data_IF_402585751094
#
_entry.id   IF_402585751094
#
_cell.length_a   1.000
_cell.length_b   1.000
_cell.length_c   1.000
_cell.angle_alpha   90.00
_cell.angle_beta   90.00
_cell.angle_gamma   90.00
#
_symmetry.space_group_name_H-M   'P 1'
#
loop_
_entity.id
_entity.type
_entity.pdbx_description
1 polymer ?
#
# COMPACT_ATOMS: atom_id res chain seq x y z
N UNK A 1 -11.93 -6.24 43.85
CA UNK A 1 -10.55 -5.58 43.96
C UNK A 1 -9.55 -6.38 44.15
N UNK A 2 -8.35 -6.31 43.43
CA UNK A 2 -7.39 -6.93 43.34
C UNK A 2 -5.93 -6.31 44.63
N UNK A 3 -5.59 -6.95 45.01
CA UNK A 3 -4.57 -7.09 46.04
C UNK A 3 -3.30 -8.44 45.84
N UNK A 4 -2.09 -7.88 46.65
CA UNK A 4 -1.11 -8.44 46.28
C UNK A 4 -1.22 -9.71 47.73
N UNK A 5 -2.12 -9.13 49.03
CA UNK A 5 -2.05 -9.72 49.98
C UNK A 5 -2.74 -11.75 49.63
N UNK A 6 -1.97 -12.47 49.73
CA UNK A 6 -2.07 -13.86 49.17
C UNK A 6 -1.62 -14.40 50.18
N UNK A 7 -2.12 -15.43 50.85
CA UNK A 7 -1.97 -16.46 51.75
C UNK A 7 -2.60 -18.50 50.91
N UNK A 8 -1.67 -19.03 51.31
CA UNK A 8 -1.89 -20.65 50.59
C UNK A 8 -1.88 -21.64 51.61
N UNK A 9 -3.19 -22.61 51.96
CA UNK A 9 -2.90 -23.50 52.85
C UNK A 9 -2.35 -24.82 52.41
N UNK A 10 -2.30 -25.88 53.27
CA UNK A 10 -1.82 -27.50 52.60
C UNK A 10 -3.51 -27.89 52.36
N UNK A 11 -3.55 -28.72 51.52
CA UNK A 11 -4.48 -29.70 51.06
C UNK A 11 -5.09 -30.25 52.12
N UNK A 12 -5.96 -30.04 52.31
CA UNK A 12 -6.83 -30.85 53.10
C UNK A 12 -7.90 -32.20 52.80
N UNK A 13 -7.40 -33.58 53.54
CA UNK A 13 -8.17 -34.77 52.63
C UNK A 13 -9.40 -34.57 53.37
N UNK A 14 -10.78 -35.05 52.67
CA UNK A 14 -12.12 -34.93 53.07
C UNK A 14 -12.76 -36.31 52.81
N UNK A 15 -12.62 -37.68 53.55
CA UNK A 15 -12.44 -39.10 53.02
C UNK A 15 -14.31 -38.72 52.73
N UNK A 16 -14.80 -40.16 52.29
CA UNK A 16 -16.28 -39.82 51.47
C UNK A 16 -16.68 -39.05 50.37
N UNK A 17 -16.01 -37.95 50.21
CA UNK A 17 -16.83 -37.05 49.05
C UNK A 17 -16.66 -37.40 47.93
N UNK A 18 -16.99 -36.79 47.02
CA UNK A 18 -16.57 -36.96 45.37
C UNK A 18 -15.47 -36.91 44.89
N UNK A 19 -14.94 -35.37 45.49
CA UNK A 19 -13.91 -34.16 45.40
C UNK A 19 -13.29 -33.99 46.55
N UNK A 20 -12.35 -35.28 47.19
CA UNK A 20 -11.58 -35.50 48.73
C UNK A 20 -11.19 -34.44 48.83
N UNK A 21 -9.79 -33.86 48.07
CA UNK A 21 -9.10 -32.63 47.92
C UNK A 21 -9.31 -31.26 47.75
N UNK A 22 -9.31 -31.20 48.92
CA UNK A 22 -9.62 -29.50 49.17
C UNK A 22 -8.23 -28.32 49.58
N UNK A 23 -8.34 -27.92 48.42
CA UNK A 23 -7.42 -26.71 48.37
C UNK A 23 -7.59 -25.76 48.98
N UNK A 24 -7.29 -24.74 50.07
CA UNK A 24 -7.67 -23.57 50.54
C UNK A 24 -6.53 -22.56 50.48
N UNK A 25 -7.28 -21.20 50.25
CA UNK A 25 -6.11 -19.90 50.16
C UNK A 25 -7.44 -18.71 50.82
N UNK A 26 -6.37 -17.54 50.83
CA UNK A 26 -6.82 -16.17 51.32
C UNK A 26 -6.27 -15.57 50.44
N UNK A 27 -7.37 -14.39 50.01
CA UNK A 27 -7.03 -13.07 49.28
C UNK A 27 -7.53 -11.89 49.98
N UNK A 28 -6.76 -11.09 50.65
CA UNK A 28 -7.19 -10.20 51.35
C UNK A 28 -7.93 -10.88 52.62
N UNK A 29 -8.81 -9.95 53.03
CA UNK A 29 -9.49 -10.71 53.99
C UNK A 29 -10.71 -12.36 53.63
N UNK A 30 -10.87 -12.45 52.35
CA UNK A 30 -11.62 -13.53 51.68
C UNK A 30 -11.08 -14.84 51.85
N UNK A 31 -11.66 -15.43 52.60
CA UNK A 31 -11.17 -16.85 51.99
C UNK A 31 -12.12 -17.85 50.73
N UNK A 32 -10.74 -18.38 50.59
CA UNK A 32 -11.55 -19.26 49.16
C UNK A 32 -10.92 -20.59 49.03
N UNK A 33 -12.35 -21.32 48.79
CA UNK A 33 -11.56 -22.85 48.70
C UNK A 33 -12.11 -23.76 46.98
N UNK A 34 -11.52 -24.68 46.70
CA UNK A 34 -11.34 -25.36 45.63
C UNK A 34 -11.16 -27.25 45.90
N UNK A 35 -12.38 -27.90 45.47
CA UNK A 35 -12.35 -29.30 45.88
C UNK A 35 -11.55 -29.99 44.37
N UNK A 36 -11.10 -31.46 44.61
CA UNK A 36 -10.24 -32.03 43.10
C UNK A 36 -10.55 -33.28 44.19
N UNK A 37 -10.33 -34.11 42.61
CA UNK A 37 -11.01 -35.66 42.79
C UNK A 37 -9.26 -36.27 42.73
N UNK A 38 -8.07 -35.79 42.71
CA UNK A 38 -7.29 -36.25 42.72
C UNK A 38 -5.84 -35.22 43.90
N UNK A 39 -5.29 -35.88 44.71
CA UNK A 39 -4.23 -34.88 45.02
C UNK A 39 -3.56 -34.25 44.39
N UNK A 40 -3.23 -34.73 43.45
CA UNK A 40 -1.97 -34.65 42.28
C UNK A 40 -2.76 -33.04 41.20
N UNK A 41 -4.23 -33.13 41.00
CA UNK A 41 -4.81 -32.23 40.69
C UNK A 41 -4.97 -30.72 41.84
N UNK A 42 -5.01 -31.39 43.15
CA UNK A 42 -4.73 -30.11 44.46
C UNK A 42 -3.31 -29.57 43.98
N UNK A 43 -2.89 -30.40 43.96
CA UNK A 43 -1.31 -29.86 43.93
C UNK A 43 -0.53 -28.85 42.76
N UNK A 44 -1.12 -29.46 41.66
CA UNK A 44 -0.98 -28.47 40.53
C UNK A 44 -1.50 -27.05 40.39
N UNK A 45 -2.96 -27.46 40.94
CA UNK A 45 -3.61 -26.18 41.56
C UNK A 45 -2.88 -25.36 42.36
N UNK A 46 -2.68 -25.86 43.59
CA UNK A 46 -1.52 -24.76 44.37
C UNK A 46 -0.56 -24.43 43.68
N UNK A 47 0.43 -25.44 42.79
CA UNK A 47 1.40 -25.27 42.37
C UNK A 47 1.38 -23.69 41.00
N UNK A 48 0.02 -23.74 40.69
CA UNK A 48 -0.32 -22.67 39.83
C UNK A 48 -0.29 -21.26 40.47
N UNK A 49 -1.27 -21.10 41.62
CA UNK A 49 -1.06 -20.29 42.69
C UNK A 49 -0.09 -19.28 43.29
N UNK A 50 0.56 -20.48 43.32
CA UNK A 50 1.98 -20.15 43.63
C UNK A 50 3.06 -19.43 42.87
N UNK A 51 3.19 -19.75 41.91
CA UNK A 51 3.58 -19.11 40.46
C UNK A 51 3.28 -18.05 40.15
N UNK A 52 1.76 -18.03 40.39
CA UNK A 52 1.57 -16.32 40.26
C UNK A 52 1.57 -15.29 41.21
N UNK A 53 1.67 -15.85 42.30
CA UNK A 53 2.09 -15.50 43.32
C UNK A 53 3.29 -14.57 43.33
N UNK A 54 5.25 -15.20 43.12
CA UNK A 54 6.05 -15.73 43.29
C UNK A 54 5.99 -14.33 41.67
N UNK A 55 5.56 -14.55 40.86
CA UNK A 55 5.56 -13.19 39.77
C UNK A 55 4.90 -12.02 40.42
N UNK A 56 4.64 -11.59 41.12
CA UNK A 56 3.76 -10.41 41.76
C UNK A 56 2.67 -10.05 40.88
N UNK A 57 2.25 -11.39 40.35
CA UNK A 57 0.61 -11.03 40.02
C UNK A 57 -0.27 -10.23 41.07
N UNK A 58 -1.07 -9.47 41.02
CA UNK A 58 -2.14 -9.31 42.30
C UNK A 58 -3.54 -10.43 41.73
N UNK A 59 -3.62 -10.80 43.13
CA UNK A 59 -5.32 -11.46 42.90
C UNK A 59 -6.19 -10.39 43.64
N UNK A 60 -7.68 -11.15 42.62
CA UNK A 60 -8.97 -10.42 42.98
C UNK A 60 -9.25 -11.04 44.25
N UNK A 61 -10.09 -10.26 45.02
CA UNK A 61 -10.42 -10.42 46.67
C UNK A 61 -11.70 -11.18 46.32
N UNK A 62 -12.61 -11.13 45.62
CA UNK A 62 -14.16 -11.66 45.09
C UNK A 62 -13.35 -13.08 44.48
N UNK A 63 -13.26 -12.98 43.59
CA UNK A 63 -12.84 -15.17 43.12
C UNK A 63 -11.65 -15.21 43.46
N UNK A 64 -10.80 -14.65 44.42
CA UNK A 64 -9.61 -15.47 44.56
C UNK A 64 -8.94 -15.79 43.63
N UNK A 65 -8.69 -15.56 42.53
CA UNK A 65 -8.17 -15.64 41.44
C UNK A 65 -7.09 -14.79 41.14
N UNK A 66 -5.69 -15.37 40.42
CA UNK A 66 -4.96 -14.27 40.05
C UNK A 66 -5.55 -13.63 38.89
N UNK A 67 -4.89 -12.52 38.35
CA UNK A 67 -5.14 -11.36 37.37
C UNK A 67 -4.89 -12.59 35.90
N UNK A 68 -4.03 -13.10 35.85
CA UNK A 68 -4.14 -14.13 34.70
C UNK A 68 -4.72 -14.91 34.41
N UNK A 69 -5.42 -15.66 35.46
CA UNK A 69 -6.94 -16.41 35.51
C UNK A 69 -8.28 -15.87 35.05
N UNK A 70 -8.15 -14.45 35.47
CA UNK A 70 -9.45 -13.85 35.49
C UNK A 70 -9.69 -13.26 34.14
N UNK A 71 -8.47 -12.89 33.36
CA UNK A 71 -7.97 -12.53 32.13
C UNK A 71 -8.51 -13.79 31.01
N UNK A 72 -7.89 -14.79 31.37
CA UNK A 72 -8.27 -16.20 30.94
C UNK A 72 -9.76 -16.40 30.66
N UNK A 73 -10.59 -16.50 31.70
CA UNK A 73 -11.72 -16.23 31.89
C UNK A 73 -12.74 -15.60 31.12
N UNK A 74 -12.01 -14.29 30.98
CA UNK A 74 -12.69 -13.22 30.24
C UNK A 74 -13.40 -13.82 29.09
N UNK A 75 -14.35 -13.78 28.04
CA UNK A 75 -14.20 -14.15 26.70
C UNK A 75 -13.35 -12.91 25.77
N UNK A 76 -12.25 -13.48 25.49
CA UNK A 76 -10.94 -13.09 24.90
C UNK A 76 -11.26 -12.60 23.08
N UNK A 77 -10.97 -11.42 23.26
CA UNK A 77 -11.14 -11.08 21.83
C UNK A 77 -10.60 -11.88 21.08
N UNK A 78 -11.05 -12.72 19.66
CA UNK A 78 -10.74 -12.87 18.47
C UNK A 78 -9.88 -12.28 17.34
N UNK A 79 -9.19 -13.09 16.78
CA UNK A 79 -8.30 -12.54 15.76
C UNK A 79 -9.41 -11.73 14.61
N UNK A 80 -10.61 -12.30 13.96
CA UNK A 80 -11.38 -11.92 13.23
C UNK A 80 -12.07 -10.75 13.90
N UNK A 81 -12.35 -10.70 14.79
CA UNK A 81 -13.08 -9.13 15.65
C UNK A 81 -12.16 -8.15 15.58
N UNK A 82 -10.80 -8.39 15.71
CA UNK A 82 -10.11 -7.45 15.68
C UNK A 82 -9.61 -6.57 14.86
N UNK A 83 -9.18 -7.89 13.95
CA UNK A 83 -8.86 -7.38 12.29
C UNK A 83 -10.21 -6.68 11.65
N UNK A 84 -11.46 -7.09 11.96
CA UNK A 84 -12.64 -5.76 11.43
C UNK A 84 -12.72 -4.74 12.16
N UNK A 85 -12.01 -4.52 13.81
CA UNK A 85 -12.35 -3.33 14.50
C UNK A 85 -11.24 -2.41 13.43
N UNK A 86 -9.70 -2.94 13.50
CA UNK A 86 -8.74 -2.59 12.52
C UNK A 86 -9.39 -1.84 10.82
N UNK A 87 -9.84 -2.56 10.54
CA UNK A 87 -10.50 -2.41 9.01
C UNK A 87 -11.45 -1.65 9.17
N UNK A 88 -12.59 -1.05 10.28
CA UNK A 88 -13.77 -0.02 10.45
C UNK A 88 -12.97 1.14 10.46
N UNK A 89 -11.82 0.89 11.43
CA UNK A 89 -10.96 1.94 12.27
C UNK A 89 -10.30 2.91 11.36
N UNK A 90 -9.74 2.01 10.17
CA UNK A 90 -8.52 2.54 9.20
C UNK A 90 -9.61 2.89 7.95
N UNK A 91 -11.22 3.00 7.82
CA UNK A 91 -11.99 2.92 6.67
C UNK A 91 -11.93 4.55 6.08
N UNK A 92 -12.15 5.22 7.01
CA UNK A 92 -12.70 6.64 6.84
C UNK A 92 -11.61 7.47 6.30
N UNK A 93 -10.10 7.06 6.05
CA UNK A 93 -8.94 7.84 6.11
C UNK A 93 -8.24 6.83 4.93
N UNK A 94 -8.62 5.89 4.15
CA UNK A 94 -8.19 5.24 2.96
C UNK A 94 -8.34 5.25 1.71
N UNK A 95 -7.74 5.15 0.88
CA UNK A 95 -8.86 5.08 -0.40
C UNK A 95 -9.34 4.16 -0.60
N UNK A 96 -9.74 3.61 -1.57
CA UNK A 96 -10.68 2.69 -2.40
C UNK A 96 -9.55 1.50 -2.60
N UNK A 97 -8.67 1.98 -3.28
CA UNK A 97 -7.57 1.32 -3.78
C UNK A 97 -7.07 0.68 -1.83
N UNK A 98 -7.01 1.51 -1.32
CA UNK A 98 -5.67 0.61 -0.08
C UNK A 98 -7.03 -0.27 0.52
N UNK A 99 -8.41 0.11 0.78
CA UNK A 99 -9.20 -0.66 1.52
C UNK A 99 -9.26 -2.10 1.20
N UNK A 100 -9.53 -2.43 -0.26
CA UNK A 100 -8.99 -3.64 -0.89
C UNK A 100 -8.00 -4.12 -0.68
N UNK A 101 -7.19 -3.33 -0.67
CA UNK A 101 -5.22 -4.16 -0.34
C UNK A 101 -5.24 -4.29 0.88
N UNK A 102 -5.79 -3.47 2.20
CA UNK A 102 -5.69 -4.13 3.24
C UNK A 102 -6.80 -5.35 3.54
N UNK A 103 -7.93 -5.47 3.09
CA UNK A 103 -8.99 -6.72 3.10
C UNK A 103 -8.12 -7.60 2.29
N UNK A 104 -7.74 -7.56 1.77
CA UNK A 104 -6.79 -8.66 0.86
C UNK A 104 -6.03 -9.54 1.61
N UNK A 105 -4.95 -8.40 2.54
CA UNK A 105 -4.15 -9.06 3.22
C UNK A 105 -4.43 -9.42 4.51
N UNK A 106 -5.69 -8.90 5.10
CA UNK A 106 -6.49 -9.45 6.29
C UNK A 106 -7.05 -10.49 6.26
N UNK A 107 -7.57 -10.62 5.07
CA UNK A 107 -8.05 -12.34 4.53
C UNK A 107 -7.37 -13.63 4.21
N UNK A 108 -6.13 -13.18 4.02
CA UNK A 108 -4.85 -13.79 3.69
C UNK A 108 -4.47 -14.40 5.03
N UNK A 109 -4.39 -13.20 6.24
CA UNK A 109 -3.93 -13.88 7.48
C UNK A 109 -5.10 -14.45 8.61
N UNK A 110 -6.27 -14.25 8.15
CA UNK A 110 -7.38 -14.51 9.02
C UNK A 110 -7.90 -16.34 8.14
N UNK A 111 -7.61 -16.31 7.25
CA UNK A 111 -7.50 -18.19 6.55
C UNK A 111 -6.13 -18.69 7.51
N UNK A 112 -5.12 -18.33 7.76
CA UNK A 112 -3.79 -19.08 8.14
C UNK A 112 -4.24 -18.67 10.17
N UNK A 113 -5.41 -18.24 10.66
CA UNK A 113 -4.83 -17.92 11.90
C UNK A 113 -6.13 -18.44 12.51
N UNK A 114 -6.62 -20.33 11.98
CA UNK A 114 -7.89 -20.71 12.74
C UNK A 114 -7.53 -21.66 13.56
N UNK A 115 -8.05 -22.28 14.56
CA UNK A 115 -8.07 -23.42 15.53
C UNK A 115 -7.83 -24.30 14.93
N UNK A 116 -8.84 -24.76 13.99
CA UNK A 116 -8.49 -26.27 12.81
C UNK A 116 -9.77 -25.83 11.80
N UNK A 117 -9.45 -26.45 10.51
CA UNK A 117 -9.62 -26.89 9.87
C UNK A 117 -11.00 -27.60 9.37
N UNK A 118 -11.75 -28.19 11.06
CA UNK A 118 -12.88 -29.12 10.79
C UNK A 118 -14.27 -28.06 10.38
N UNK A 119 -14.71 -28.64 9.12
CA UNK A 119 -16.09 -27.82 9.14
C UNK A 119 -15.25 -26.53 7.63
N UNK A 120 -14.53 -26.37 7.63
CA UNK A 120 -13.70 -24.98 6.65
C UNK A 120 -14.79 -24.95 6.07
N UNK A 121 -15.30 -24.10 5.07
CA UNK A 121 -15.41 -23.58 3.35
C UNK A 121 -14.68 -23.59 2.42
N UNK A 122 -15.28 -24.04 1.73
CA UNK A 122 -14.27 -23.77 -0.04
C UNK A 122 -13.52 -22.88 0.23
N UNK A 123 -11.90 -22.74 0.01
CA UNK A 123 -11.42 -21.71 -0.07
C UNK A 123 -11.34 -20.76 -0.60
N UNK A 124 -11.95 -20.64 -1.93
CA UNK A 124 -12.30 -19.55 -2.75
C UNK A 124 -13.95 -18.52 -2.29
N UNK A 125 -14.83 -19.07 -1.01
CA UNK A 125 -15.73 -18.46 -0.82
C UNK A 125 -15.58 -18.19 0.62
N UNK A 126 -14.51 -18.78 1.31
CA UNK A 126 -14.08 -18.20 2.47
C UNK A 126 -13.47 -17.00 2.50
N UNK A 127 -12.55 -16.86 1.27
CA UNK A 127 -11.45 -15.71 0.74
C UNK A 127 -12.74 -14.73 0.35
N UNK A 128 -13.53 -14.89 -0.41
CA UNK A 128 -14.77 -13.72 -1.15
C UNK A 128 -15.63 -13.45 0.70
N UNK A 129 -15.48 -14.24 1.45
CA UNK A 129 -16.18 -13.77 2.59
C UNK A 129 -15.78 -12.81 3.47
N UNK A 130 -14.55 -12.95 3.90
CA UNK A 130 -13.56 -12.16 3.81
C UNK A 130 -13.13 -11.15 3.32
N UNK A 131 -12.56 -11.18 2.11
CA UNK A 131 -12.42 -10.12 1.70
C UNK A 131 -13.07 -9.30 1.01
N UNK A 132 -14.45 -9.87 1.04
CA UNK A 132 -15.48 -8.88 0.29
C UNK A 132 -16.76 -8.77 1.55
N UNK A 133 -16.81 -8.99 2.04
CA UNK A 133 -17.98 -8.86 3.35
C UNK A 133 -17.38 -8.69 4.94
N UNK A 134 -16.12 -9.50 5.32
CA UNK A 134 -15.69 -9.15 6.61
C UNK A 134 -15.21 -7.92 7.04
N UNK A 135 -14.12 -7.51 5.48
CA UNK A 135 -13.27 -6.44 5.91
C UNK A 135 -13.53 -5.23 4.75
N UNK A 136 -15.00 -5.41 4.14
CA UNK A 136 -15.82 -4.30 3.57
C UNK A 136 -16.41 -4.05 4.09
N UNK A 137 -16.54 -2.53 4.38
CA UNK A 137 -17.88 -2.16 5.28
C UNK A 137 -18.96 -1.70 4.00
N UNK A 138 -18.76 -1.40 2.99
CA UNK A 138 -19.93 -1.10 2.07
C UNK A 138 -21.10 -2.62 1.73
N UNK A 139 -20.70 -3.17 1.73
CA UNK A 139 -21.59 -4.69 1.76
C UNK A 139 -21.88 -5.05 2.68
N UNK A 140 -21.42 -4.95 4.38
CA UNK A 140 -22.13 -5.31 5.54
C UNK A 140 -23.27 -4.57 5.37
N UNK A 141 -23.97 -3.56 4.54
CA UNK A 141 -24.90 -3.06 4.52
C UNK A 141 -26.13 -3.82 4.05
N UNK A 142 -25.41 -4.72 3.49
CA UNK A 142 -26.82 -5.97 2.62
C UNK A 142 -26.07 -7.54 3.14
N UNK A 143 -27.35 -8.52 3.45
CA UNK A 143 -26.93 -9.57 3.69
C UNK A 143 -26.41 -10.49 2.66
N UNK A 144 -25.42 -10.90 3.35
CA UNK A 144 -24.38 -11.80 2.25
C UNK A 144 -25.26 -13.15 1.80
N UNK A 145 -24.99 -13.52 0.57
CA UNK A 145 -25.86 -14.66 0.56
C UNK A 145 -25.33 -15.67 0.70
N UNK A 146 -26.17 -17.26 0.85
CA UNK A 146 -25.75 -18.36 1.91
C UNK A 146 -24.48 -18.83 1.96
N UNK A 147 -23.72 -19.91 0.97
CA UNK A 147 -22.56 -19.77 1.04
C UNK A 147 -21.20 -18.64 1.70
N UNK A 148 -21.86 -17.37 1.70
CA UNK A 148 -20.82 -16.56 2.27
C UNK A 148 -21.37 -15.95 3.51
N UNK A 149 -22.64 -16.21 4.17
CA UNK A 149 -23.03 -16.45 5.67
C UNK A 149 -22.71 -17.72 6.26
N UNK A 150 -22.65 -18.50 5.82
CA UNK A 150 -21.94 -19.84 6.59
C UNK A 150 -20.71 -19.56 6.64
N UNK A 151 -19.72 -19.20 5.78
CA UNK A 151 -18.21 -19.17 6.04
C UNK A 151 -18.03 -18.11 6.43
N UNK A 152 -18.77 -16.68 7.27
CA UNK A 152 -18.96 -15.77 7.51
C UNK A 152 -18.82 -16.14 9.54
N UNK A 153 -19.71 -17.04 9.64
CA UNK A 153 -20.31 -18.03 10.99
C UNK A 153 -19.09 -19.29 11.17
N UNK A 154 -18.53 -19.53 10.60
CA UNK A 154 -17.65 -20.78 10.22
C UNK A 154 -16.04 -20.20 11.01
N UNK A 155 -16.18 -18.90 10.47
CA UNK A 155 -14.61 -18.23 10.88
C UNK A 155 -15.21 -17.27 12.34
N UNK A 156 -16.10 -17.24 12.27
CA UNK A 156 -16.04 -16.41 13.39
C UNK A 156 -16.38 -17.46 14.69
N UNK A 157 -16.99 -18.86 14.51
CA UNK A 157 -16.00 -20.30 15.65
C UNK A 157 -14.87 -20.14 15.63
N UNK A 158 -14.13 -20.30 14.19
CA UNK A 158 -12.57 -21.01 14.26
C UNK A 158 -11.89 -20.23 14.79
N UNK A 159 -11.91 -19.21 14.40
CA UNK A 159 -10.60 -17.43 14.59
C UNK A 159 -9.95 -17.70 16.28
N UNK A 160 -8.72 -17.76 15.56
CA UNK A 160 -7.79 -17.89 16.92
C UNK A 160 -8.21 -16.76 18.03
N UNK A 161 -7.91 -17.04 19.55
CA UNK A 161 -8.34 -16.01 20.10
C UNK A 161 -6.48 -15.05 20.14
N UNK A 162 -6.89 -13.74 20.85
CA UNK A 162 -5.40 -13.00 20.01
C UNK A 162 -4.26 -13.54 20.94
N UNK A 163 -4.57 -13.62 22.60
CA UNK A 163 -3.23 -14.18 22.48
C UNK A 163 -2.58 -15.64 22.24
N UNK A 164 -3.17 -16.12 21.26
CA UNK A 164 -2.49 -17.08 20.95
C UNK A 164 -1.56 -16.53 20.35
N UNK A 165 -1.39 -15.66 19.13
CA UNK A 165 -0.31 -14.86 18.74
C UNK A 165 0.63 -14.14 19.62
N UNK A 166 1.31 -14.45 20.57
CA UNK A 166 2.03 -14.21 21.48
C UNK A 166 2.73 -15.34 21.38
N UNK A 167 2.25 -16.83 20.48
CA UNK A 167 2.97 -17.92 20.32
C UNK A 167 4.01 -17.24 18.99
N UNK A 168 5.58 -17.60 18.93
CA UNK A 168 5.75 -17.29 17.54
C UNK A 168 5.33 -18.01 16.34
N UNK A 169 5.30 -19.45 16.30
CA UNK A 169 5.09 -20.58 15.20
C UNK A 169 3.60 -19.66 14.87
N UNK A 170 2.38 -19.54 15.93
CA UNK A 170 1.62 -19.02 15.18
C UNK A 170 1.71 -17.83 14.11
N UNK A 171 2.60 -16.83 14.52
CA UNK A 171 2.75 -15.58 13.67
C UNK A 171 3.14 -16.24 12.80
N UNK A 172 4.74 -16.72 12.59
CA UNK A 172 5.00 -17.52 11.61
C UNK A 172 4.25 -18.36 10.46
N UNK A 173 3.09 -18.88 10.87
CA UNK A 173 1.96 -19.51 10.00
C UNK A 173 1.15 -17.91 9.16
N UNK A 174 1.18 -17.14 9.95
CA UNK A 174 0.52 -15.96 9.15
C UNK A 174 1.49 -15.62 8.20
N UNK A 175 2.97 -15.59 8.40
CA UNK A 175 3.95 -14.72 7.48
C UNK A 175 4.11 -15.85 6.60
N UNK A 176 3.83 -17.06 6.51
CA UNK A 176 3.99 -18.28 5.34
C UNK A 176 2.68 -17.38 4.13
N UNK A 177 1.48 -17.63 5.03
CA UNK A 177 0.55 -17.62 4.07
C UNK A 177 0.33 -16.18 3.25
N UNK A 178 1.43 -15.31 3.74
CA UNK A 178 1.21 -13.99 2.85
C UNK A 178 2.18 -13.83 1.81
N UNK A 179 3.38 -14.59 2.03
CA UNK A 179 4.41 -15.47 1.33
C UNK A 179 3.76 -16.25 0.31
N UNK A 180 3.07 -16.25 -0.12
CA UNK A 180 2.40 -17.25 -1.20
C UNK A 180 1.01 -16.59 -1.77
N UNK A 181 0.98 -16.89 -3.01
CA UNK A 181 -0.12 -16.82 -3.60
C UNK A 181 -1.65 -17.68 -3.79
N UNK A 182 -2.53 -17.67 -3.90
CA UNK A 182 -3.83 -18.47 -4.31
C UNK A 182 -3.34 -20.04 -4.52
N UNK A 183 -2.40 -19.84 -5.89
CA UNK A 183 -2.20 -21.27 -6.16
C UNK A 183 -1.16 -22.16 -5.58
N UNK A 184 -0.67 -21.53 -4.60
CA UNK A 184 0.61 -22.01 -3.32
C UNK A 184 1.99 -21.36 -4.14
N UNK A 185 1.80 -20.64 -5.19
CA UNK A 185 3.30 -20.22 -5.88
C UNK A 185 3.68 -19.07 -4.76
N UNK A 186 4.87 -18.69 -4.93
CA UNK A 186 5.68 -17.76 -4.26
C UNK A 186 4.96 -16.46 -4.25
N UNK A 187 4.80 -15.43 -3.59
CA UNK A 187 4.00 -13.88 -4.24
C UNK A 187 5.57 -13.25 -4.27
N UNK A 188 5.15 -12.11 -5.26
CA UNK A 188 6.09 -11.47 -5.39
C UNK A 188 6.77 -10.19 -4.41
N UNK A 189 7.70 -10.32 -4.31
CA UNK A 189 8.48 -9.70 -2.86
C UNK A 189 7.88 -8.37 -2.53
N UNK A 190 7.45 -7.44 -3.19
CA UNK A 190 6.96 -6.31 -2.99
C UNK A 190 5.50 -6.89 -2.20
N UNK A 191 4.65 -7.88 -2.94
CA UNK A 191 3.48 -7.86 -2.27
C UNK A 191 3.25 -8.40 -1.18
N UNK A 192 4.72 -9.18 -0.42
CA UNK A 192 4.65 -9.81 0.84
C UNK A 192 5.26 -8.85 1.45
N UNK A 193 5.83 -7.62 1.06
CA UNK A 193 6.40 -6.51 2.16
C UNK A 193 4.78 -5.65 2.53
N UNK A 194 4.37 -5.83 1.35
CA UNK A 194 2.93 -4.79 1.25
C UNK A 194 2.30 -5.48 2.34
N UNK A 195 1.60 -6.89 2.35
CA UNK A 195 0.75 -7.47 3.10
C UNK A 195 1.23 -7.58 4.60
N UNK A 196 2.64 -7.68 4.86
CA UNK A 196 3.55 -7.74 5.92
C UNK A 196 2.90 -6.35 6.59
N UNK A 197 3.05 -5.42 6.13
CA UNK A 197 2.63 -4.39 6.68
C UNK A 197 1.58 -4.22 7.26
N UNK A 198 0.38 -4.48 6.41
CA UNK A 198 -0.72 -4.43 7.16
C UNK A 198 -1.11 -5.26 8.22
N UNK A 199 -0.34 -6.47 8.03
CA UNK A 199 0.10 -7.39 9.56
C UNK A 199 0.11 -6.69 10.57
N UNK A 200 1.41 -6.16 10.55
CA UNK A 200 2.26 -5.32 11.48
C UNK A 200 0.99 -3.83 11.70
N UNK A 201 0.62 -3.21 10.96
CA UNK A 201 -0.02 -2.51 11.47
C UNK A 201 -1.19 -2.71 12.20
N UNK A 202 -1.83 -3.77 11.81
CA UNK A 202 -3.12 -4.49 12.67
C UNK A 202 -2.86 -5.07 14.41
N UNK A 203 -1.39 -5.43 14.49
CA UNK A 203 -1.08 -5.79 15.72
C UNK A 203 -0.07 -4.79 16.65
N UNK A 204 0.18 -4.00 15.54
CA UNK A 204 0.68 -2.75 16.87
C UNK A 204 -0.69 -1.49 17.15
N UNK A 205 -2.23 -1.86 16.44
CA UNK A 205 -3.33 -1.52 16.93
C UNK A 205 -4.10 -2.80 17.94
N UNK A 206 -3.60 -3.86 17.97
CA UNK A 206 -3.82 -4.90 19.05
C UNK A 206 -3.24 -4.70 20.28
N UNK A 207 -1.86 -4.04 20.35
CA UNK A 207 -1.00 -3.51 21.37
C UNK A 207 -1.17 -2.16 21.42
N UNK A 208 -2.02 -1.29 21.14
CA UNK A 208 -2.36 -0.09 21.58
C UNK A 208 -4.11 -0.66 22.52
N UNK A 209 -4.47 -1.17 21.70
CA UNK A 209 -5.74 -1.67 22.25
C UNK A 209 -6.14 -2.80 23.44
N UNK A 210 -4.52 -3.11 23.88
CA UNK A 210 -4.07 -4.08 25.09
C UNK A 210 -4.84 -5.05 25.30
N UNK A 211 -4.44 -5.78 23.63
CA UNK A 211 -5.29 -7.19 23.55
C UNK A 211 -3.89 -7.79 23.68
N UNK A 212 -3.00 -7.10 23.03
CA UNK A 212 -1.53 -8.25 23.42
C UNK A 212 -0.50 -7.05 23.99
N UNK A 213 0.18 -7.53 24.57
CA UNK A 213 1.45 -7.35 26.01
C UNK A 213 2.59 -6.09 24.69
N UNK A 214 3.09 -6.75 23.94
CA UNK A 214 3.72 -6.72 22.69
C UNK A 214 3.53 -6.60 21.08
N UNK A 215 4.51 -6.35 20.28
CA UNK A 215 4.17 -6.90 18.42
C UNK A 215 4.76 -8.24 18.44
N UNK A 216 3.99 -8.75 18.27
CA UNK A 216 5.02 -10.42 18.16
C UNK A 216 5.86 -10.38 16.80
N UNK A 217 5.38 -9.63 15.77
CA UNK A 217 6.47 -9.55 14.76
C UNK A 217 8.40 -9.47 15.38
N UNK A 218 8.42 -8.57 16.47
CA UNK A 218 9.49 -8.34 17.15
C UNK A 218 10.66 -9.48 17.52
N UNK A 219 9.55 -10.87 17.64
CA UNK A 219 10.07 -12.03 18.38
C UNK A 219 10.43 -12.80 17.25
N UNK A 220 9.84 -12.85 16.21
CA UNK A 220 9.86 -13.29 15.23
C UNK A 220 11.24 -13.59 14.03
N UNK A 221 12.29 -13.96 14.21
CA UNK A 221 13.29 -13.74 12.84
C UNK A 221 12.23 -14.18 11.57
N UNK A 222 12.54 -13.27 10.91
CA UNK A 222 11.69 -13.32 9.92
C UNK A 222 11.96 -11.86 8.49
N UNK A 223 12.67 -11.81 7.78
CA UNK A 223 12.42 -10.93 7.20
C UNK A 223 11.90 -11.44 5.44
N UNK A 224 11.46 -10.30 5.06
CA UNK A 224 10.43 -10.56 3.80
C UNK A 224 11.71 -10.66 2.67
N UNK A 225 11.64 -10.95 1.48
CA UNK A 225 12.51 -11.33 0.52
C UNK A 225 12.48 -10.02 -0.10
N UNK A 226 13.92 -9.98 -0.58
CA UNK A 226 14.50 -8.14 -0.90
C UNK A 226 13.53 -8.02 -1.79
N UNK A 227 13.28 -7.12 -2.64
CA UNK A 227 12.53 -6.04 -4.17
C UNK A 227 13.62 -5.55 -4.29
N UNK A 228 13.37 -5.64 -5.43
CA UNK A 228 14.58 -4.67 -7.13
C UNK A 228 13.55 -3.83 -6.70
N UNK A 229 14.18 -2.89 -5.56
CA UNK A 229 13.32 -1.51 -6.17
C UNK A 229 13.64 -0.30 -7.20
N UNK A 230 14.98 -0.98 -8.46
CA UNK A 230 15.27 -0.32 -9.30
C UNK A 230 14.00 -0.33 -10.68
N UNK A 231 14.38 0.71 -11.16
CA UNK A 231 13.44 0.54 -12.74
C UNK A 231 14.19 -0.05 -13.54
N UNK A 232 13.84 -1.41 -13.67
CA UNK A 232 14.23 -2.35 -14.37
C UNK A 232 14.49 -1.57 -15.93
N UNK A 233 15.73 -1.15 -16.87
CA UNK A 233 15.66 -0.34 -17.84
C UNK A 233 15.15 -1.22 -19.07
N UNK A 234 15.08 -2.21 -19.20
CA UNK A 234 14.81 -3.08 -19.94
C UNK A 234 13.28 -2.65 -21.04
N UNK A 235 12.64 -2.16 -19.65
CA UNK A 235 10.98 -1.90 -19.59
C UNK A 235 11.16 -0.05 -20.40
N UNK A 236 12.20 0.56 -20.38
CA UNK A 236 12.10 1.94 -20.95
C UNK A 236 12.49 1.81 -22.09
N UNK A 237 11.35 2.16 -23.09
CA UNK A 237 12.26 3.04 -24.14
C UNK A 237 12.74 4.45 -24.64
N UNK A 238 13.71 4.37 -25.21
CA UNK A 238 14.75 5.08 -25.54
C UNK A 238 13.79 6.73 -26.34
N UNK A 239 14.02 7.54 -26.48
CA UNK A 239 13.21 8.76 -27.14
C UNK A 239 12.58 8.63 -28.26
N UNK A 240 13.77 8.06 -29.16
CA UNK A 240 13.10 7.42 -30.49
C UNK A 240 12.23 6.17 -30.88
N UNK A 241 12.16 5.56 -29.77
CA UNK A 241 10.86 4.01 -29.88
C UNK A 241 9.50 4.81 -29.13
N UNK A 242 9.96 5.63 -27.72
CA UNK A 242 8.71 6.57 -27.55
C UNK A 242 7.69 7.25 -28.19
N UNK A 243 8.70 7.72 -29.30
CA UNK A 243 8.18 8.89 -30.60
C UNK A 243 7.27 7.74 -31.47
N UNK A 244 8.29 6.70 -32.08
CA UNK A 244 7.42 5.68 -32.83
C UNK A 244 6.37 4.99 -31.55
N UNK A 245 6.35 4.40 -30.81
CA UNK A 245 4.84 3.77 -29.99
C UNK A 245 4.09 5.12 -29.97
N UNK A 246 4.28 6.50 -29.98
CA UNK A 246 3.06 7.13 -29.85
C UNK A 246 2.41 7.47 -30.67
N UNK A 247 3.72 7.57 -31.77
CA UNK A 247 3.04 8.12 -33.20
C UNK A 247 1.92 6.66 -33.84
N UNK A 248 2.71 5.54 -33.69
CA UNK A 248 1.67 4.37 -33.92
C UNK A 248 0.71 3.95 -32.85
N UNK A 249 0.58 5.01 -31.79
CA UNK A 249 -1.02 4.59 -31.48
C UNK A 249 -2.18 5.73 -31.94
N UNK A 250 -1.14 6.98 -32.80
CA UNK A 250 -2.64 7.78 -33.86
C UNK A 250 -3.01 6.70 -34.66
N UNK A 251 -2.14 5.50 -35.10
CA UNK A 251 -2.17 4.96 -36.54
C UNK A 251 -3.39 3.84 -36.27
N UNK A 252 -3.60 3.65 -35.09
CA UNK A 252 -4.89 2.78 -34.85
C UNK A 252 -6.25 3.00 -35.06
N UNK A 253 -6.87 3.72 -36.24
CA UNK A 253 -8.01 3.76 -36.15
C UNK A 253 -8.54 5.15 -35.22
N UNK A 254 -9.84 5.53 -34.87
CA UNK A 254 -10.54 6.41 -34.02
C UNK A 254 -9.73 6.43 -32.67
N UNK A 255 -10.08 5.22 -32.39
CA UNK A 255 -9.60 4.49 -30.66
C UNK A 255 -8.10 5.83 -30.23
N UNK A 256 -7.59 4.96 -31.33
CA UNK A 256 -6.15 5.19 -31.34
C UNK A 256 -5.41 6.93 -31.36
N UNK A 257 -6.67 7.35 -32.17
CA UNK A 257 -6.13 8.80 -32.65
C UNK A 257 -6.47 9.93 -31.50
N UNK A 258 -8.05 9.48 -30.74
CA UNK A 258 -8.31 9.64 -29.24
C UNK A 258 -7.41 9.68 -28.12
N UNK A 259 -6.85 8.66 -28.08
CA UNK A 259 -5.49 8.14 -27.14
C UNK A 259 -3.95 8.51 -26.96
N UNK A 260 -3.62 9.31 -28.31
CA UNK A 260 -2.46 9.26 -28.89
C UNK A 260 -2.10 10.43 -27.43
N UNK A 261 -2.63 11.65 -27.50
CA UNK A 261 -2.40 12.77 -26.55
C UNK A 261 -1.99 12.09 -25.20
N UNK A 262 -3.30 11.29 -25.05
CA UNK A 262 -3.17 10.47 -23.21
C UNK A 262 -1.60 9.95 -23.04
N UNK A 263 -0.84 9.14 -24.12
CA UNK A 263 0.51 8.60 -24.31
C UNK A 263 1.09 9.67 -24.24
N UNK A 264 1.02 10.92 -25.12
CA UNK A 264 1.99 11.83 -25.14
C UNK A 264 1.96 12.82 -23.37
N UNK A 265 0.80 12.83 -22.63
CA UNK A 265 1.05 13.46 -21.44
C UNK A 265 1.85 11.97 -20.48
N UNK A 266 1.33 10.81 -20.41
CA UNK A 266 2.83 9.85 -20.01
C UNK A 266 4.19 9.96 -20.27
N UNK A 267 4.44 10.59 -21.62
CA UNK A 267 5.30 10.32 -21.58
C UNK A 267 6.49 11.95 -21.71
N UNK A 268 5.65 13.19 -22.29
CA UNK A 268 6.28 14.39 -22.38
C UNK A 268 5.94 15.11 -21.51
N UNK A 269 5.19 14.73 -20.34
CA UNK A 269 4.78 15.59 -19.10
C UNK A 269 4.86 14.48 -17.73
N UNK A 270 5.41 13.22 -17.70
CA UNK A 270 5.84 12.38 -17.28
C UNK A 270 4.79 11.94 -16.47
N UNK A 271 3.57 12.00 -16.84
CA UNK A 271 1.93 12.15 -15.53
C UNK A 271 1.74 10.46 -15.42
N UNK A 272 1.01 10.40 -14.45
CA UNK A 272 0.74 8.88 -13.99
C UNK A 272 -0.28 8.90 -14.89
N UNK A 273 -0.85 8.00 -15.43
CA UNK A 273 -2.39 7.59 -15.92
C UNK A 273 -3.72 8.23 -15.29
N UNK A 274 -3.43 7.83 -14.06
CA UNK A 274 -4.81 8.31 -12.91
C UNK A 274 -4.84 10.15 -13.21
N UNK A 275 -3.39 10.57 -13.26
CA UNK A 275 -3.82 12.04 -13.61
C UNK A 275 -3.96 12.67 -14.75
N UNK A 276 -3.07 11.98 -15.88
CA UNK A 276 -4.01 12.27 -16.87
C UNK A 276 -5.22 11.62 -17.53
N UNK A 277 -6.02 10.76 -16.45
CA UNK A 277 -7.50 10.49 -16.80
C UNK A 277 -8.05 11.53 -16.06
N UNK A 278 -6.99 11.77 -15.38
CA UNK A 278 -8.45 13.63 -15.21
C UNK A 278 -8.01 15.25 -15.10
N UNK A 279 -7.27 14.79 -16.30
CA UNK A 279 -6.53 16.48 -16.77
C UNK A 279 -7.66 16.73 -17.56
N UNK A 280 -8.09 17.89 -17.12
CA UNK A 280 -9.53 19.38 -18.08
C UNK A 280 -8.72 20.19 -18.66
N UNK A 281 -9.79 20.66 -19.78
CA UNK A 281 -9.11 21.93 -20.63
C UNK A 281 -8.69 23.05 -19.50
N UNK A 282 -9.12 23.17 -18.62
CA UNK A 282 -9.05 23.66 -17.44
C UNK A 282 -7.74 24.27 -16.83
N UNK A 283 -7.11 22.89 -16.63
CA UNK A 283 -6.03 22.77 -16.08
C UNK A 283 -4.53 22.95 -17.23
N UNK A 284 -5.00 23.20 -18.51
CA UNK A 284 -4.05 22.80 -19.55
C UNK A 284 -3.92 24.45 -20.09
N UNK A 285 -2.84 24.88 -20.10
CA UNK A 285 -2.08 26.38 -20.77
C UNK A 285 -1.21 25.89 -22.39
N UNK A 286 -2.09 26.12 -23.38
CA UNK A 286 -1.62 25.61 -24.79
C UNK A 286 -1.21 26.69 -25.30
N UNK A 287 -0.24 27.41 -25.35
CA UNK A 287 0.25 28.70 -26.33
C UNK A 287 0.27 28.10 -27.99
N UNK A 288 0.19 28.96 -28.73
CA UNK A 288 -0.16 28.35 -30.50
C UNK A 288 1.60 28.24 -30.87
N UNK A 289 2.38 29.02 -29.89
CA UNK A 289 3.55 27.86 -30.06
C UNK A 289 4.68 28.15 -29.18
N UNK A 290 5.80 27.16 -28.75
CA UNK A 290 6.81 27.33 -27.76
C UNK A 290 5.88 26.16 -26.66
N UNK A 291 6.46 26.64 -25.43
CA UNK A 291 6.00 25.79 -24.76
C UNK A 291 4.92 25.99 -23.99
N UNK A 292 3.78 24.85 -23.46
CA UNK A 292 2.69 24.95 -22.57
C UNK A 292 2.85 24.39 -21.43
N UNK A 293 1.91 24.36 -20.40
CA UNK A 293 1.83 23.65 -18.98
C UNK A 293 0.59 22.86 -18.61
N UNK A 294 0.64 21.88 -17.98
CA UNK A 294 -0.02 21.42 -17.20
C UNK A 294 -0.07 21.78 -15.62
N UNK A 295 -1.00 21.67 -15.22
CA UNK A 295 -1.69 22.03 -13.90
C UNK A 295 -2.35 20.93 -13.57
N UNK A 296 -1.42 19.93 -12.88
CA UNK A 296 -2.49 18.79 -12.33
C UNK A 296 -3.36 19.27 -10.74
N UNK A 297 -4.18 19.02 -10.70
CA UNK A 297 -5.17 19.04 -9.54
C UNK A 297 -5.44 17.78 -8.73
N UNK A 298 -5.44 16.91 -9.77
CA UNK A 298 -5.59 15.71 -9.10
C UNK A 298 -5.58 14.14 -10.09
N UNK A 299 -6.28 13.08 -9.48
CA UNK A 299 -6.25 11.51 -10.08
C UNK A 299 -7.66 10.99 -9.71
N UNK A 300 -7.65 10.25 -10.69
CA UNK A 300 -9.03 9.46 -11.07
C UNK A 300 -8.62 8.05 -10.65
N UNK A 301 -7.50 7.53 -10.15
CA UNK A 301 -7.51 5.88 -9.85
C UNK A 301 -8.35 5.43 -9.89
N UNK A 302 -8.78 4.10 -10.88
CA UNK A 302 -9.59 3.15 -10.69
C UNK A 302 -9.61 2.35 -8.99
N UNK A 303 -10.62 2.15 -9.16
CA UNK A 303 -11.12 1.36 -8.12
C UNK A 303 -12.32 -0.11 -8.20
N UNK A 304 -12.54 -0.58 -7.49
CA UNK A 304 -14.12 -1.16 -7.11
C UNK A 304 -15.60 -0.49 -7.00
N UNK A 305 -16.35 -0.82 -7.36
CA UNK A 305 -17.46 0.42 -6.96
C UNK A 305 -17.51 -0.43 -5.48
N UNK A 306 -17.59 -1.12 -5.20
CA UNK A 306 -17.69 -1.94 -3.79
C UNK A 306 -17.17 -1.52 -2.80
N UNK A 307 -15.65 -0.74 -3.11
CA UNK A 307 -14.58 -0.23 -1.91
C UNK A 307 -14.57 1.36 -2.21
N UNK A 308 -15.54 2.39 -3.02
CA UNK A 308 -15.57 3.84 -3.18
C UNK A 308 -16.85 3.72 -2.18
N UNK A 309 -17.04 5.29 -1.54
CA UNK A 309 -17.93 5.87 -0.77
C UNK A 309 -19.46 6.11 -1.67
N UNK A 310 -19.40 6.09 -3.04
CA UNK A 310 -20.17 6.92 -3.74
C UNK A 310 -20.83 5.60 -4.85
N UNK A 311 -20.02 4.44 -4.77
CA UNK A 311 -20.11 3.29 -5.66
C UNK A 311 -19.45 3.43 -7.26
N UNK A 312 -18.55 4.57 -7.08
CA UNK A 312 -17.89 4.79 -8.89
C UNK A 312 -17.56 3.84 -8.47
N UNK A 313 -16.98 3.21 -10.02
CA UNK A 313 -15.33 2.26 -10.61
C UNK A 313 -14.42 3.28 -10.40
N UNK A 314 -14.04 4.68 -10.14
CA UNK A 314 -12.94 5.58 -9.98
C UNK A 314 -13.32 6.19 -8.57
N UNK A 315 -12.19 6.69 -7.83
CA UNK A 315 -12.16 7.56 -6.96
C UNK A 315 -11.74 9.22 -7.13
N UNK A 316 -12.27 10.36 -7.41
CA UNK A 316 -11.70 11.25 -7.33
C UNK A 316 -10.89 11.98 -6.02
N UNK A 317 -9.41 12.13 -6.24
CA UNK A 317 -8.28 12.18 -5.16
C UNK A 317 -7.26 13.69 -5.47
N UNK A 318 -7.07 14.29 -4.54
CA UNK A 318 -5.79 15.12 -4.77
C UNK A 318 -4.36 14.10 -5.17
N UNK A 319 -3.21 14.74 -5.48
CA UNK A 319 -1.82 14.34 -5.79
C UNK A 319 -2.21 12.82 -4.60
N UNK A 320 -0.93 11.92 -5.14
CA UNK A 320 -0.59 11.07 -4.33
C UNK A 320 0.44 11.42 -3.34
N UNK A 321 0.26 11.27 -1.72
CA UNK A 321 1.17 11.83 -1.07
C UNK A 321 1.72 13.32 -0.69
N UNK A 322 0.22 14.17 -1.06
CA UNK A 322 0.07 15.39 -1.08
C UNK A 322 -1.36 15.79 -0.40
N UNK A 323 -1.18 16.78 0.52
CA UNK A 323 -2.42 17.54 0.86
C UNK A 323 -3.40 17.71 -0.57
N UNK A 324 -4.67 17.43 -0.36
CA UNK A 324 -5.78 17.31 -1.01
C UNK A 324 -5.83 18.52 -2.06
N UNK A 325 -5.32 19.70 -1.75
CA UNK A 325 -5.15 20.97 -2.42
C UNK A 325 -4.57 21.46 -3.18
N UNK A 326 -3.10 20.55 -2.66
CA UNK A 326 -1.99 21.17 -3.50
C UNK A 326 -1.97 20.37 -4.93
N UNK A 327 -1.55 21.45 -5.84
CA UNK A 327 -1.25 20.94 -7.75
C UNK A 327 -0.26 20.97 -7.67
N UNK A 328 0.42 20.16 -9.05
CA UNK A 328 1.88 20.19 -9.46
C UNK A 328 1.32 20.69 -10.66
N UNK A 329 2.37 21.98 -11.42
CA UNK A 329 2.67 22.42 -12.47
C UNK A 329 4.16 21.63 -13.52
N UNK A 330 3.33 21.54 -14.69
CA UNK A 330 4.54 20.52 -15.55
C UNK A 330 4.70 21.37 -16.42
N UNK A 331 5.81 21.57 -16.93
CA UNK A 331 6.09 22.23 -18.49
C UNK A 331 6.00 21.12 -19.44
N UNK A 332 5.48 21.55 -20.32
CA UNK A 332 5.04 20.52 -21.51
C UNK A 332 5.94 21.12 -22.91
N UNK A 333 6.61 20.40 -23.94
CA UNK A 333 6.73 20.36 -25.48
C UNK A 333 5.97 20.81 -26.36
N UNK A 334 6.38 21.81 -27.36
CA UNK A 334 5.37 22.03 -28.75
C UNK A 334 4.84 20.68 -28.81
N UNK A 335 5.62 19.67 -29.02
CA UNK A 335 5.04 18.57 -29.43
C UNK A 335 4.00 17.90 -28.95
N UNK A 336 4.05 17.84 -27.25
CA UNK A 336 2.56 17.64 -26.65
C UNK A 336 1.38 19.05 -26.96
N UNK A 337 1.92 20.13 -26.66
CA UNK A 337 1.14 21.09 -27.05
C UNK A 337 0.14 21.02 -28.17
N UNK A 338 0.88 20.99 -29.32
CA UNK A 338 0.32 20.14 -30.34
C UNK A 338 -0.26 19.10 -30.78
N UNK A 339 -0.51 18.07 -29.82
CA UNK A 339 -0.90 16.90 -29.85
C UNK A 339 -2.37 17.10 -28.97
N UNK A 340 -2.30 18.40 -27.38
CA UNK A 340 -3.35 18.51 -27.14
C UNK A 340 -4.38 19.65 -27.58
N UNK A 341 -3.96 20.64 -28.64
CA UNK A 341 -4.42 21.27 -29.84
C UNK A 341 -5.22 19.78 -30.61
N UNK A 342 -4.76 19.54 -31.03
CA UNK A 342 -5.53 18.51 -32.35
C UNK A 342 -6.24 17.36 -31.46
N UNK A 343 -5.79 17.04 -30.46
CA UNK A 343 -7.42 16.58 -29.32
C UNK A 343 -7.83 17.26 -28.79
N UNK A 344 -8.37 18.44 -28.80
CA UNK A 344 -8.69 19.48 -28.37
C UNK A 344 -10.05 19.92 -29.69
N UNK A 345 -9.46 19.80 -30.61
CA UNK A 345 -10.32 19.92 -31.65
C UNK A 345 -10.79 18.94 -32.29
N UNK A 346 -10.39 17.87 -32.21
CA UNK A 346 -10.88 16.69 -32.57
C UNK A 346 -11.73 16.07 -32.33
N UNK A 347 -11.80 16.07 -30.67
CA UNK A 347 -12.56 15.53 -29.34
C UNK A 347 -13.43 16.22 -28.65
N UNK A 348 -13.15 17.15 -28.24
CA UNK A 348 -13.66 18.21 -27.55
C UNK A 348 -13.03 17.84 -26.05
N UNK A 349 -13.88 18.12 -24.92
CA UNK A 349 -13.81 17.82 -24.05
C UNK A 349 -15.11 16.55 -22.93
N UNK A 350 -15.54 15.77 -22.12
CA UNK A 350 -16.15 15.40 -21.50
C UNK A 350 -17.03 16.39 -21.36
N UNK A 351 -18.30 15.95 -20.33
CA UNK A 351 -19.11 16.75 -20.03
C UNK A 351 -18.70 17.57 -18.47
N UNK A 352 -17.57 16.91 -17.57
CA UNK A 352 -16.84 17.39 -16.62
C UNK A 352 -15.52 18.13 -17.06
N UNK A 353 -15.62 18.68 -18.23
CA UNK A 353 -14.11 19.02 -18.56
C UNK A 353 -13.37 18.17 -19.30
N UNK A 354 -12.99 16.47 -19.17
CA UNK A 354 -12.13 15.96 -19.14
C UNK A 354 -11.68 15.68 -20.58
N UNK A 355 -10.45 16.10 -20.97
CA UNK A 355 -9.47 15.98 -22.33
C UNK A 355 -10.22 13.98 -22.55
N UNK A 356 -9.67 13.27 -21.74
CA UNK A 356 -9.58 11.42 -21.99
C UNK A 356 -10.98 10.81 -21.07
N UNK A 357 -11.44 10.41 -22.45
CA UNK A 357 -13.62 9.49 -21.79
C UNK A 357 -12.82 8.22 -22.69
N UNK A 358 -13.83 7.54 -21.55
CA UNK A 358 -14.13 6.31 -22.14
C UNK A 358 -15.19 6.50 -23.92
N UNK A 359 -14.98 5.43 -24.60
CA UNK A 359 -15.87 4.66 -25.76
C UNK A 359 -16.80 5.15 -25.65
N UNK A 360 -17.84 4.85 -24.68
CA UNK A 360 -19.01 5.24 -24.49
C UNK A 360 -19.63 6.60 -23.30
N UNK A 361 -18.49 7.76 -23.47
CA UNK A 361 -18.10 8.50 -22.49
C UNK A 361 -17.88 8.39 -20.93
N UNK A 362 -17.89 9.10 -19.81
CA UNK A 362 -17.43 8.62 -18.99
C UNK A 362 -15.90 8.57 -18.57
N UNK A 363 -15.16 8.42 -17.43
CA UNK A 363 -13.84 8.40 -17.36
C UNK A 363 -13.13 7.04 -18.17
N UNK A 364 -12.24 7.44 -18.40
CA UNK A 364 -11.50 6.35 -19.29
C UNK A 364 -11.02 5.05 -18.16
N UNK A 365 -11.55 3.86 -18.75
CA UNK A 365 -11.09 2.54 -18.61
C UNK A 365 -9.49 2.31 -18.38
N UNK A 366 -8.88 1.22 -17.39
CA UNK A 366 -7.33 0.93 -17.15
C UNK A 366 -7.52 0.35 -18.70
N UNK A 367 -8.37 -0.59 -18.72
CA UNK A 367 -8.75 -1.53 -19.81
C UNK A 367 -8.51 -1.18 -21.20
N UNK A 368 -9.27 -0.12 -21.16
CA UNK A 368 -9.36 0.58 -22.96
C UNK A 368 -8.13 1.27 -23.55
N UNK A 369 -7.16 2.15 -22.54
CA UNK A 369 -5.73 2.28 -22.89
C UNK A 369 -4.96 1.05 -22.90
N UNK A 370 -4.76 0.50 -21.85
CA UNK A 370 -3.75 -1.00 -22.13
C UNK A 370 -4.19 -1.84 -23.63
N UNK A 371 -4.98 -1.97 -24.00
CA UNK A 371 -5.85 -2.71 -25.13
C UNK A 371 -5.18 -2.10 -26.46
N UNK A 372 -5.13 -0.54 -26.23
CA UNK A 372 -4.62 0.30 -27.47
C UNK A 372 -3.10 -0.07 -27.37
N UNK A 373 -2.35 0.32 -26.25
CA UNK A 373 -1.53 0.21 -26.26
C UNK A 373 -0.26 -0.98 -26.47
N UNK A 374 -1.43 -2.52 -26.08
CA UNK A 374 -0.62 -3.44 -26.69
C UNK A 374 -0.91 -3.52 -27.98
N UNK A 375 -1.77 -2.91 -28.80
CA UNK A 375 -1.74 -3.56 -29.57
C UNK A 375 -0.50 -2.18 -30.72
N UNK A 376 -0.71 -0.80 -29.96
CA UNK A 376 0.67 -0.01 -30.57
C UNK A 376 1.57 -1.05 -30.54
N UNK A 377 2.51 -1.57 -29.38
CA UNK A 377 3.87 -1.73 -28.98
C UNK A 377 3.78 -3.26 -29.87
N UNK A 378 2.82 -4.09 -30.32
CA UNK A 378 3.04 -4.93 -31.16
C UNK A 378 2.60 -4.41 -32.69
N UNK A 379 2.40 -3.26 -33.14
CA UNK A 379 3.06 -2.93 -34.64
C UNK A 379 3.77 -2.04 -34.81
N UNK A 380 4.88 -1.60 -33.37
CA UNK A 380 5.54 -0.56 -33.59
C UNK A 380 7.12 -1.20 -33.65
N UNK A 381 7.12 -2.11 -32.68
CA UNK A 381 8.45 -3.36 -32.49
C UNK A 381 8.61 -4.38 -33.13
N UNK A 382 9.66 -4.60 -33.20
CA UNK A 382 9.97 -5.93 -33.92
C UNK A 382 10.01 -6.83 -33.54
N UNK A 383 9.71 -8.39 -33.92
CA UNK A 383 9.39 -9.68 -33.15
C UNK A 383 10.73 -9.80 -32.27
N UNK A 384 11.79 -9.07 -32.34
CA UNK A 384 12.94 -9.43 -31.26
C UNK A 384 12.90 -8.71 -29.87
N UNK A 385 12.37 -7.34 -30.76
CA UNK A 385 12.21 -6.26 -29.34
C UNK A 385 10.60 -6.93 -28.41
N UNK A 386 9.74 -7.57 -29.33
CA UNK A 386 8.59 -8.45 -28.55
C UNK A 386 8.76 -8.93 -27.69
N UNK A 387 9.76 -9.63 -27.77
CA UNK A 387 10.14 -10.58 -26.85
C UNK A 387 10.67 -10.32 -25.49
N UNK A 388 11.27 -8.91 -25.65
CA UNK A 388 11.66 -7.88 -24.13
C UNK A 388 10.60 -7.76 -24.11
N UNK A 389 11.10 -7.24 -22.30
CA UNK A 389 9.66 -6.52 -21.93
C UNK A 389 9.87 -4.81 -22.06
N UNK A 390 10.28 -4.60 -23.17
CA UNK A 390 10.38 -3.37 -23.79
C UNK A 390 9.30 -2.56 -23.69
N UNK A 391 8.81 -1.68 -22.69
CA UNK A 391 7.28 -1.11 -23.38
C UNK A 391 6.10 -1.79 -22.89
N UNK A 392 6.35 -3.13 -22.37
CA UNK A 392 5.77 -3.76 -21.78
C UNK A 392 4.41 -3.45 -21.11
N UNK A 393 4.03 -2.28 -20.58
CA UNK A 393 3.30 -1.53 -19.65
C UNK A 393 3.15 0.25 -20.34
N UNK A 394 2.28 0.97 -20.67
CA UNK A 394 2.04 2.36 -20.89
C UNK A 394 2.79 2.75 -19.97
N UNK A 395 2.65 2.42 -18.49
CA UNK A 395 3.91 3.38 -17.30
C UNK A 395 5.00 3.10 -17.84
N UNK A 396 5.48 2.95 -18.77
CA UNK A 396 7.02 2.99 -19.12
C UNK A 396 7.23 4.14 -20.40
N UNK A 397 6.37 4.47 -20.75
CA UNK A 397 6.78 6.37 -21.21
C UNK A 397 6.58 6.85 -19.67
N UNK A 398 6.26 7.21 -18.90
CA UNK A 398 6.82 8.04 -17.79
C UNK A 398 7.93 8.12 -17.23
N UNK A 399 8.69 6.49 -16.86
CA UNK A 399 9.75 5.91 -16.75
C UNK A 399 11.19 6.66 -17.62
N UNK A 400 10.66 6.47 -19.32
CA UNK A 400 11.03 7.45 -20.10
C UNK A 400 11.43 8.78 -20.15
N UNK A 401 10.17 9.82 -19.97
CA UNK A 401 9.69 10.92 -19.60
C UNK A 401 11.06 11.58 -18.84
N UNK A 402 11.19 10.74 -17.63
CA UNK A 402 11.60 11.10 -16.55
C UNK A 402 13.14 10.77 -16.73
N UNK A 403 13.56 10.09 -17.60
CA UNK A 403 14.88 9.28 -17.89
C UNK A 403 15.27 10.46 -19.18
N UNK A 404 14.37 11.03 -19.59
CA UNK A 404 14.41 12.20 -20.87
C UNK A 404 15.14 13.33 -19.78
N UNK A 405 14.22 13.88 -18.90
CA UNK A 405 14.32 15.09 -18.41
C UNK A 405 15.98 15.17 -17.77
N UNK A 406 16.37 13.61 -17.25
CA UNK A 406 17.78 13.77 -16.46
C UNK A 406 18.53 13.98 -17.38
N UNK A 407 18.55 13.01 -18.67
CA UNK A 407 19.74 12.81 -19.63
C UNK A 407 19.52 14.10 -20.73
N UNK A 408 18.40 15.15 -20.55
CA UNK A 408 18.69 16.26 -21.37
C UNK A 408 19.50 17.34 -19.75
N UNK A 409 19.99 17.13 -18.51
CA UNK A 409 20.46 17.65 -18.02
C UNK A 409 19.28 18.92 -16.97
N UNK A 410 18.37 18.31 -16.74
CA UNK A 410 17.16 18.82 -16.43
C UNK A 410 17.77 18.72 -14.62
N UNK A 411 17.90 19.08 -14.02
CA UNK A 411 18.30 19.77 -12.33
C UNK A 411 17.74 18.10 -11.53
N UNK A 412 17.75 17.45 -10.82
CA UNK A 412 17.27 16.36 -10.28
C UNK A 412 15.99 16.82 -9.40
N UNK A 413 16.15 18.45 -8.43
CA UNK A 413 15.15 18.17 -7.82
C UNK A 413 13.92 19.01 -8.59
N UNK A 414 14.31 19.58 -9.78
CA UNK A 414 13.36 20.07 -10.69
C UNK A 414 12.36 19.05 -11.40
N UNK A 415 13.06 17.78 -11.41
CA UNK A 415 12.80 16.87 -11.93
C UNK A 415 11.94 16.32 -11.23
N UNK A 416 12.22 15.84 -10.08
CA UNK A 416 11.56 15.51 -8.82
C UNK A 416 10.25 16.01 -8.75
N UNK A 417 10.39 17.29 -8.79
CA UNK A 417 9.13 18.41 -8.82
C UNK A 417 8.15 18.44 -9.80
N UNK A 418 8.78 18.56 -11.22
CA UNK A 418 7.78 18.06 -12.30
C UNK A 418 7.01 16.27 -12.00
N UNK A 419 8.02 15.29 -11.85
CA UNK A 419 7.51 14.01 -11.55
C UNK A 419 6.44 13.64 -10.49
N UNK A 420 6.50 15.15 -9.72
CA UNK A 420 6.04 14.62 -8.17
C UNK A 420 6.09 13.58 -7.30
N UNK A 421 7.82 12.93 -7.42
CA UNK A 421 8.52 12.34 -6.42
C UNK A 421 9.20 13.04 -5.35
N UNK A 422 9.80 12.47 -4.38
CA UNK A 422 10.77 13.33 -3.54
C UNK A 422 12.14 12.79 -4.33
N UNK A 423 13.02 13.83 -4.11
CA UNK A 423 14.10 13.60 -4.50
C UNK A 423 14.98 12.28 -4.02
N UNK A 424 14.47 11.99 -2.89
CA UNK A 424 15.24 10.32 -2.47
C UNK A 424 14.44 9.11 -3.84
N UNK A 425 13.18 9.27 -3.56
CA UNK A 425 12.42 8.64 -4.57
C UNK A 425 13.37 8.31 -6.34
N UNK A 426 13.93 9.65 -6.79
CA UNK A 426 14.59 10.02 -7.73
C UNK A 426 15.94 9.14 -7.79
N UNK A 427 16.50 9.45 -7.00
CA UNK A 427 18.25 8.83 -6.99
C UNK A 427 17.87 7.54 -6.75
N UNK A 428 16.88 6.71 -5.96
CA UNK A 428 16.68 5.55 -6.01
C UNK A 428 16.05 4.50 -7.05
N UNK A 429 15.54 5.46 -7.84
CA UNK A 429 15.03 4.23 -9.11
C UNK A 429 15.65 5.05 -10.55
N UNK A 430 16.32 6.01 -10.20
CA UNK A 430 16.89 6.48 -11.57
C UNK A 430 18.47 6.85 -11.27
N UNK A 431 18.97 6.38 -10.18
CA UNK A 431 20.68 6.38 -9.97
C UNK A 431 21.44 5.88 -11.39
N UNK A 432 21.48 4.62 -11.84
CA UNK A 432 21.60 4.73 -13.39
C UNK A 432 21.93 5.61 -14.64
N UNK A 433 21.32 6.49 -14.47
CA UNK A 433 20.76 7.73 -15.60
C UNK A 433 21.78 8.74 -15.42
N UNK A 434 21.75 9.07 -13.25
CA UNK A 434 23.17 9.89 -13.48
C UNK A 434 23.75 9.61 -13.50
N UNK A 435 24.49 8.57 -12.91
CA UNK A 435 25.85 8.13 -12.96
C UNK A 435 26.66 8.46 -14.34
N UNK A 436 25.99 8.01 -15.10
CA UNK A 436 26.41 8.15 -16.82
C UNK A 436 26.83 9.50 -17.33
N UNK A 437 26.17 10.66 -16.66
CA UNK A 437 26.24 11.88 -16.73
C UNK A 437 28.00 13.05 -16.29
N UNK A 438 28.85 12.22 -16.11
CA UNK A 438 30.28 13.16 -15.40
C UNK A 438 30.33 13.77 -16.26
N UNK A 439 30.93 13.09 -17.56
CA UNK A 439 31.52 14.67 -18.69
C UNK A 439 30.72 15.30 -18.88
N UNK A 440 28.92 15.11 -19.19
CA UNK A 440 27.97 16.27 -19.57
C UNK A 440 28.56 17.48 -18.05
N UNK A 441 28.07 16.83 -16.92
CA UNK A 441 28.49 18.23 -15.56
C UNK A 441 29.53 18.43 -15.98
N UNK A 442 31.37 17.64 -16.02
CA UNK A 442 32.10 18.63 -16.27
C UNK A 442 32.17 19.80 -17.43
N UNK A 443 31.51 19.29 -18.71
CA UNK A 443 31.56 20.49 -19.64
C UNK A 443 30.79 21.54 -19.64
N UNK A 444 29.53 21.67 -18.35
CA UNK A 444 28.46 22.85 -17.85
C UNK A 444 29.56 23.45 -16.93
N UNK A 445 30.55 22.84 -16.42
CA UNK A 445 31.14 23.56 -15.21
C UNK A 445 32.07 24.47 -15.87
N UNK A 446 32.80 23.88 -17.39
CA UNK A 446 34.17 24.70 -18.35
C UNK A 446 33.13 25.73 -18.53
N UNK A 447 32.05 25.21 -19.53
CA UNK A 447 31.24 26.42 -19.12
C UNK A 447 31.03 27.81 -18.85
N UNK A 448 30.77 26.96 -17.73
CA UNK A 448 30.02 28.00 -16.63
C UNK A 448 31.45 29.20 -16.19
N UNK A 449 32.95 28.47 -16.14
CA UNK A 449 34.11 28.86 -15.96
C UNK A 449 34.50 30.01 -16.82
N UNK A 450 34.23 29.36 -18.00
CA UNK A 450 34.54 29.74 -19.59
C UNK A 450 33.81 31.53 -19.83
N UNK A 451 32.58 31.48 -19.52
CA UNK A 451 31.69 33.04 -19.34
C UNK A 451 31.81 33.48 -18.00
N UNK A 452 31.86 33.12 -17.43
CA UNK A 452 32.85 33.90 -16.19
C UNK A 452 34.02 35.10 -16.37
N UNK A 453 34.77 34.18 -17.08
CA UNK A 453 35.98 34.72 -17.30
C UNK A 453 35.84 35.62 -18.75
N UNK A 454 35.28 35.65 -19.56
CA UNK A 454 35.02 36.79 -20.29
C UNK A 454 33.84 38.09 -20.28
N UNK A 455 33.40 37.60 -19.09
CA UNK A 455 32.34 38.71 -18.59
C UNK A 455 32.85 39.52 -17.23
N UNK A 456 34.19 38.68 -16.61
CA UNK A 456 35.31 39.66 -15.95
C UNK A 456 36.60 40.45 -17.13
N UNK A 457 36.94 39.81 -18.20
CA UNK A 457 37.50 40.74 -19.19
C UNK A 457 36.84 42.59 -19.81
N UNK A 458 35.41 42.39 -19.71
CA UNK A 458 34.79 43.21 -20.14
C UNK A 458 34.48 44.28 -19.50
N UNK A 459 34.30 43.81 -17.75
CA UNK A 459 34.20 44.79 -16.90
C UNK A 459 35.64 45.98 -16.51
N UNK A 460 36.69 44.96 -16.57
CA UNK A 460 38.05 45.12 -16.75
C UNK A 460 38.53 46.51 -17.56
N UNK A 461 37.97 45.82 -19.22
CA UNK A 461 38.31 46.73 -19.90
C UNK A 461 37.16 48.20 -20.35
N UNK A 462 36.04 48.18 -19.41
CA UNK A 462 35.57 49.32 -18.94
C UNK A 462 36.19 50.59 -18.05
N UNK A 463 36.58 49.69 -16.73
CA UNK A 463 37.41 50.44 -15.99
C UNK A 463 38.43 51.55 -16.87
N UNK A 464 38.68 50.59 -17.63
CA UNK A 464 40.85 51.22 -17.97
C UNK A 464 40.29 52.16 -19.09
N UNK A 465 39.24 52.15 -20.04
CA UNK A 465 39.16 53.39 -20.48
C UNK A 465 37.89 54.85 -20.05
N UNK A 466 37.62 54.69 -18.64
CA UNK A 466 37.37 55.73 -18.14
C UNK A 466 38.58 56.47 -16.93
N UNK A 467 39.95 55.92 -17.33
CA UNK A 467 40.95 56.67 -16.56
C UNK A 467 41.92 57.54 -17.87
N UNK A 468 41.81 57.02 -19.05
CA UNK A 468 42.80 57.97 -20.00
C UNK A 468 41.74 58.90 -20.74
N UNK A 469 41.26 59.27 -19.52
CA UNK A 469 40.07 61.07 -20.32
C UNK A 469 40.24 61.96 -18.52
N UNK A 470 41.49 62.17 -18.06
CA UNK A 470 41.51 63.24 -17.32
C UNK A 470 43.15 63.66 -17.27
#
# INVERSE_FOLDING_TARGET
>A
VLTFEFTINSIRERPGRRKPFQLRWKVGPRPHYKSFQTKALADGRRAQLMTAAHRGEMFDVESGLPQSDLRAQQPQATWIEHARDYARMKWKRSSAKSRATRADALATVTSALVLDAEGAPEPAVLRRALSCWAFNLSNQRTEPPMPIASALQWIVRKSLPMPRLENSDTVRLALEALSLKLDGTPAAASTIKRKRMVFNNALRYAVERKLLPANPLQFVDWAPPEADDEVDWRYVPNPAQAKVLIDTVGKLGPRGRHLQAFFGCGYYAATRPAEAMNLRQADCTLPTSGWGTLLLTGSSPRAGSSWTDDGKSYEERGLKRRTRSATREVPIPPVLVALLHEHLACYGTGPDGRLFRASRGGVLLTKEYAEVWKRARKAALSEEQLKTPLAEVPYSLRHAGVSLWLASGVDPAEVARRAGHSVAVLYRFYAKVLDGKRDQANALIETALREASESGDEDDGRLLLRDTRR
#
